data_IF_344570526930
#
_entry.id   IF_344570526930
#
_cell.length_a   1.000
_cell.length_b   1.000
_cell.length_c   1.000
_cell.angle_alpha   90.00
_cell.angle_beta   90.00
_cell.angle_gamma   90.00
#
_symmetry.space_group_name_H-M   'P 1'
#
loop_
_entity.id
_entity.type
_entity.pdbx_description
1 polymer ?
#
# COMPACT_ATOMS: atom_id res chain seq x y z
N UNK A 1 17.46 -8.64 14.21
CA UNK A 1 15.59 -8.46 13.52
C UNK A 1 16.45 -7.66 12.58
N UNK A 2 15.88 -7.61 11.28
CA UNK A 2 16.06 -6.92 9.98
C UNK A 2 14.68 -6.38 9.70
N UNK A 3 14.34 -4.95 10.94
CA UNK A 3 13.27 -4.00 10.44
C UNK A 3 13.34 -4.13 8.65
N UNK A 4 12.38 -4.08 8.32
CA UNK A 4 12.12 -3.45 7.06
C UNK A 4 13.24 -2.54 6.75
N UNK A 5 13.84 -2.21 5.63
CA UNK A 5 14.34 -1.01 5.67
C UNK A 5 14.30 -0.79 3.81
N UNK A 6 13.77 0.50 3.43
CA UNK A 6 13.00 0.60 2.65
C UNK A 6 14.09 1.43 1.49
N UNK A 7 15.67 1.50 2.17
CA UNK A 7 16.12 2.35 1.56
C UNK A 7 17.45 0.93 0.93
N UNK A 8 17.33 -0.16 1.62
CA UNK A 8 18.63 -1.63 1.56
C UNK A 8 18.25 -1.89 -0.10
N UNK A 9 19.34 -2.05 -0.69
CA UNK A 9 19.19 -2.44 -1.86
C UNK A 9 17.96 -2.33 -3.11
N UNK A 10 17.19 -0.80 -2.63
CA UNK A 10 16.41 -0.75 -3.58
C UNK A 10 16.37 0.83 -3.94
N UNK A 11 16.22 0.80 -5.77
CA UNK A 11 16.83 2.40 -6.29
C UNK A 11 15.42 3.39 -5.67
N UNK A 12 15.83 3.97 -4.63
CA UNK A 12 14.33 5.34 -4.70
C UNK A 12 14.65 6.08 -6.17
N UNK A 13 15.13 6.25 -7.09
CA UNK A 13 14.75 6.90 -8.19
C UNK A 13 13.66 5.82 -8.98
N UNK A 14 13.48 4.29 -8.82
CA UNK A 14 12.29 4.42 -9.03
C UNK A 14 11.18 4.58 -9.12
N UNK A 15 10.44 5.28 -9.74
CA UNK A 15 9.05 6.00 -9.70
C UNK A 15 8.26 5.22 -9.17
N UNK A 16 7.67 4.10 -9.41
CA UNK A 16 7.13 2.76 -8.89
C UNK A 16 7.21 2.66 -7.71
N UNK A 17 8.93 2.35 -7.41
CA UNK A 17 9.12 1.83 -6.27
C UNK A 17 9.01 2.83 -4.78
N UNK A 18 9.42 4.23 -5.58
CA UNK A 18 8.99 5.47 -4.73
C UNK A 18 7.27 5.59 -4.50
N UNK A 19 6.61 5.62 -5.59
CA UNK A 19 4.96 5.23 -5.80
C UNK A 19 4.40 4.34 -4.22
N UNK A 20 5.19 3.23 -4.04
CA UNK A 20 4.62 2.40 -3.02
C UNK A 20 5.02 2.86 -1.97
N UNK A 21 6.31 3.14 -1.50
CA UNK A 21 6.73 3.77 -0.51
C UNK A 21 5.92 4.98 -0.04
N UNK A 22 5.21 5.60 -1.19
CA UNK A 22 4.89 6.94 -0.62
C UNK A 22 3.35 6.63 0.11
N UNK A 23 3.05 5.87 -0.57
CA UNK A 23 1.59 5.00 -0.30
C UNK A 23 1.84 4.13 1.49
N UNK A 24 2.34 3.56 1.39
CA UNK A 24 3.20 2.69 2.66
C UNK A 24 3.57 3.88 3.39
N UNK A 25 4.19 5.14 3.67
CA UNK A 25 4.70 5.82 4.24
C UNK A 25 3.43 6.57 4.89
N UNK A 26 2.35 6.38 3.82
CA UNK A 26 1.27 7.73 4.12
C UNK A 26 0.18 6.69 4.71
N UNK A 27 -0.29 5.55 5.02
CA UNK A 27 -0.83 4.96 5.65
C UNK A 27 0.09 4.42 6.70
N UNK A 28 1.56 3.98 7.35
CA UNK A 28 1.62 4.21 8.51
C UNK A 28 1.49 5.51 9.31
N UNK A 29 1.75 6.27 8.79
CA UNK A 29 1.98 7.92 9.59
C UNK A 29 0.34 7.90 9.91
N UNK A 30 -0.26 7.73 9.32
CA UNK A 30 -1.91 7.75 9.92
C UNK A 30 -2.48 6.69 10.78
N UNK A 31 -2.00 5.54 10.80
CA UNK A 31 -2.07 4.43 12.07
C UNK A 31 -1.44 4.81 12.91
N UNK A 32 0.03 4.55 12.68
CA UNK A 32 0.80 5.18 14.44
C UNK A 32 1.65 6.49 14.43
N UNK A 33 0.63 7.18 13.87
CA UNK A 33 1.58 8.70 14.18
C UNK A 33 2.67 9.39 13.82
N UNK A 34 3.76 8.50 14.14
CA UNK A 34 4.94 8.89 13.33
C UNK A 34 5.69 8.04 12.14
N UNK A 35 6.17 8.81 11.33
CA UNK A 35 6.90 8.20 10.30
C UNK A 35 7.95 7.41 10.52
N UNK A 36 8.04 6.22 9.88
CA UNK A 36 9.35 5.63 10.32
C UNK A 36 10.48 6.02 9.00
N UNK A 37 9.91 6.87 8.18
CA UNK A 37 11.19 6.72 6.85
C UNK A 37 10.72 8.16 6.86
N UNK A 38 11.69 9.12 6.58
CA UNK A 38 11.54 10.58 5.87
C UNK A 38 12.40 10.09 4.51
N UNK A 39 11.82 10.47 3.54
CA UNK A 39 12.12 10.15 2.29
C UNK A 39 12.53 11.25 1.71
N UNK A 40 13.35 11.94 0.65
CA UNK A 40 13.57 12.80 0.03
C UNK A 40 12.77 13.51 -0.77
N UNK A 41 12.19 14.42 -1.48
CA UNK A 41 11.15 14.91 -2.20
C UNK A 41 11.83 14.62 -3.94
N UNK A 42 10.96 14.23 -4.81
CA UNK A 42 11.96 13.93 -6.11
C UNK A 42 10.78 14.70 -6.86
N UNK A 43 11.48 15.60 -7.36
CA UNK A 43 10.47 16.26 -8.48
C UNK A 43 9.17 16.11 -9.17
N UNK A 44 9.54 14.87 -9.49
CA UNK A 44 8.48 13.69 -10.50
C UNK A 44 8.36 12.91 -9.90
N UNK A 45 7.53 12.85 -8.97
CA UNK A 45 6.78 11.74 -7.92
C UNK A 45 5.43 11.64 -8.75
N UNK A 46 5.16 10.38 -8.92
CA UNK A 46 3.91 9.67 -9.23
C UNK A 46 2.97 9.57 -8.28
N UNK A 47 3.33 9.91 -6.73
CA UNK A 47 2.79 10.18 -5.50
C UNK A 47 2.46 11.57 -5.53
N UNK A 48 1.48 12.40 -5.26
CA UNK A 48 1.26 13.44 -4.71
C UNK A 48 0.48 14.02 -3.28
N UNK A 49 -0.16 15.46 -3.50
CA UNK A 49 -1.20 15.71 -2.02
C UNK A 49 -2.55 15.45 -2.43
N UNK A 50 -2.95 15.41 -3.66
CA UNK A 50 -4.13 14.82 -4.10
C UNK A 50 -4.12 13.36 -3.52
N UNK A 51 -3.21 12.34 -4.07
CA UNK A 51 -3.10 11.05 -2.91
C UNK A 51 -3.64 10.88 -1.79
N UNK A 52 -2.49 11.71 -0.87
CA UNK A 52 -2.57 11.55 0.35
C UNK A 52 -3.75 11.84 0.84
N UNK A 53 -4.45 12.79 0.26
CA UNK A 53 -5.61 13.44 0.38
C UNK A 53 -7.36 12.27 0.39
N UNK A 54 -7.27 11.74 -0.38
CA UNK A 54 -7.82 10.32 -0.99
C UNK A 54 -7.19 9.21 0.05
N UNK A 55 -6.41 8.58 0.59
CA UNK A 55 -5.86 8.16 1.46
C UNK A 55 -6.74 8.39 3.24
N UNK A 56 -5.75 9.75 3.45
CA UNK A 56 -6.37 10.02 4.56
C UNK A 56 -7.57 10.56 4.79
N UNK A 57 -8.61 10.48 3.69
CA UNK A 57 -10.25 10.59 3.98
C UNK A 57 -10.66 9.00 3.92
N UNK A 58 -10.39 8.33 3.38
CA UNK A 58 -10.44 6.83 3.06
C UNK A 58 -10.11 5.88 4.01
N UNK A 59 -9.41 5.42 4.80
CA UNK A 59 -8.53 4.60 5.56
C UNK A 59 -9.57 4.93 7.11
N UNK A 60 -9.58 5.94 7.34
CA UNK A 60 -10.37 5.62 8.59
C UNK A 60 -12.03 5.54 8.76
N UNK A 61 -12.56 5.36 7.16
CA UNK A 61 -14.17 4.90 6.92
C UNK A 61 -14.05 3.36 6.92
N UNK A 62 -13.02 2.38 6.80
CA UNK A 62 -12.82 1.25 6.49
C UNK A 62 -11.79 0.27 7.38
N UNK A 63 -10.87 1.37 8.28
CA UNK A 63 -10.54 0.64 9.50
C UNK A 63 -10.86 -0.72 9.73
N UNK A 64 -11.81 -0.17 10.44
CA UNK A 64 -12.50 -1.37 11.49
C UNK A 64 -12.91 -2.82 10.76
N UNK A 65 -13.30 -2.77 9.68
CA UNK A 65 -13.69 -3.77 8.54
C UNK A 65 -12.13 -3.78 8.16
N UNK A 66 -11.56 -3.46 7.77
CA UNK A 66 -9.66 -4.34 7.41
C UNK A 66 -9.19 -5.00 8.95
N UNK A 67 -9.69 -4.15 9.90
CA UNK A 67 -9.21 -5.11 11.42
C UNK A 67 -10.01 -6.65 11.17
N UNK A 68 -11.49 -6.49 11.31
CA UNK A 68 -12.05 -7.18 11.73
C UNK A 68 -11.89 -8.34 10.32
N UNK A 69 -11.69 -8.36 8.99
CA UNK A 69 -11.80 -9.32 8.03
C UNK A 69 -9.80 -9.90 8.60
N UNK A 70 -9.19 -9.32 8.49
CA UNK A 70 -7.81 -9.40 8.60
C UNK A 70 -8.15 -10.57 10.14
N UNK A 71 -8.21 -9.99 10.99
CA UNK A 71 -8.18 -10.87 12.36
C UNK A 71 -9.49 -12.34 11.67
N UNK A 72 -10.51 -12.32 11.45
CA UNK A 72 -11.17 -13.25 11.23
C UNK A 72 -10.05 -14.40 10.26
N UNK A 73 -9.67 -14.19 8.67
CA UNK A 73 -8.73 -15.07 8.37
C UNK A 73 -7.49 -15.34 8.80
N UNK A 74 -6.90 -14.31 9.23
CA UNK A 74 -6.11 -14.60 10.11
C UNK A 74 -6.17 -15.71 11.50
N UNK A 75 -6.64 -15.65 12.06
CA UNK A 75 -6.83 -16.78 13.28
C UNK A 75 -6.15 -16.71 13.88
N UNK A 76 -5.20 -15.51 14.18
CA UNK A 76 -3.77 -15.42 15.06
C UNK A 76 -2.82 -15.89 14.42
N UNK A 77 -2.68 -16.40 13.05
CA UNK A 77 -1.61 -16.85 12.16
C UNK A 77 -1.08 -15.57 11.66
N UNK A 78 0.46 -14.74 11.98
CA UNK A 78 0.47 -13.84 10.92
C UNK A 78 1.54 -13.76 10.11
N UNK A 79 1.12 -14.97 9.07
CA UNK A 79 2.54 -15.30 8.26
C UNK A 79 2.41 -15.47 6.69
N UNK A 80 3.33 -15.48 5.74
CA UNK A 80 3.35 -15.08 4.69
C UNK A 80 1.87 -15.79 3.37
N UNK A 81 1.34 -16.66 4.01
CA UNK A 81 0.40 -17.54 3.27
C UNK A 81 -1.17 -16.89 3.37
N UNK A 82 -1.13 -16.75 5.06
CA UNK A 82 -1.94 -15.87 5.49
C UNK A 82 -2.37 -14.49 5.01
N UNK A 83 -1.09 -13.75 5.00
CA UNK A 83 -1.14 -12.66 3.82
C UNK A 83 -1.80 -12.69 2.61
N UNK A 84 -2.01 -13.67 2.25
CA UNK A 84 -1.95 -13.98 0.65
C UNK A 84 -3.50 -14.16 0.58
N UNK A 85 -4.01 -14.65 2.01
CA UNK A 85 -5.48 -15.35 1.60
C UNK A 85 -6.03 -14.00 2.20
N UNK A 86 -5.81 -13.12 3.05
CA UNK A 86 -6.20 -11.78 2.82
C UNK A 86 -6.23 -10.75 1.99
N UNK A 87 -4.77 -10.76 1.49
CA UNK A 87 -4.99 -9.87 0.18
C UNK A 87 -5.67 -10.29 -0.73
N UNK A 88 -6.35 -11.95 -1.05
CA UNK A 88 -7.15 -12.25 -1.93
C UNK A 88 -8.70 -11.91 -1.26
N UNK A 89 -8.98 -11.85 -0.62
CA UNK A 89 -9.86 -11.34 -0.17
C UNK A 89 -10.33 -10.21 -0.14
N UNK A 90 -9.55 -8.71 0.32
CA UNK A 90 -9.12 -7.67 -0.32
C UNK A 90 -9.13 -7.36 -1.39
N UNK A 91 -8.80 -8.10 -2.29
CA UNK A 91 -8.67 -7.79 -3.75
C UNK A 91 -10.13 -8.34 -4.37
N UNK A 92 -10.77 -8.78 -3.55
CA UNK A 92 -12.39 -9.13 -4.03
C UNK A 92 -13.25 -8.43 -3.84
N UNK A 93 -13.21 -7.75 -2.64
CA UNK A 93 -13.92 -6.56 -1.70
C UNK A 93 -13.40 -5.43 -2.45
N UNK A 94 -12.20 -4.95 -2.22
CA UNK A 94 -11.95 -3.74 -3.01
C UNK A 94 -11.48 -3.08 -4.19
N UNK A 95 -11.10 -4.27 -4.93
CA UNK A 95 -10.52 -4.15 -6.60
C UNK A 95 -11.04 -3.07 -6.93
N UNK A 96 -11.49 -2.09 -7.74
CA UNK A 96 -12.37 -1.15 -8.04
C UNK A 96 -12.62 -2.05 -9.83
N UNK A 97 -13.48 -1.95 -10.51
CA UNK A 97 -14.21 -2.62 -11.39
C UNK A 97 -13.59 -1.22 -12.55
N UNK A 98 -13.71 -0.35 -12.63
CA UNK A 98 -12.87 0.99 -13.24
C UNK A 98 -12.21 1.27 -12.62
N UNK A 99 -10.76 1.73 -13.09
CA UNK A 99 -9.85 2.03 -12.14
C UNK A 99 -9.66 4.16 -12.73
N UNK A 100 -10.43 4.61 -11.67
CA UNK A 100 -9.94 6.27 -11.88
C UNK A 100 -8.49 5.85 -10.69
N UNK A 101 -7.62 6.94 -11.10
CA UNK A 101 -6.68 7.39 -10.07
C UNK A 101 -7.07 7.40 -8.76
N UNK A 102 -8.00 7.84 -8.34
CA UNK A 102 -8.77 8.06 -6.95
C UNK A 102 -8.86 6.57 -6.63
N UNK A 103 -9.73 5.90 -6.70
CA UNK A 103 -9.96 4.37 -6.90
C UNK A 103 -8.79 3.19 -6.65
N UNK A 104 -7.93 3.75 -7.80
CA UNK A 104 -6.59 3.39 -7.67
C UNK A 104 -5.62 3.26 -6.48
N UNK A 105 -5.70 4.20 -5.71
CA UNK A 105 -5.11 4.70 -4.73
C UNK A 105 -5.74 4.44 -3.19
N UNK A 106 -6.98 4.23 -3.44
CA UNK A 106 -7.69 3.65 -2.19
C UNK A 106 -7.30 1.91 -2.12
N UNK A 107 -7.27 1.52 -3.02
CA UNK A 107 -7.08 -0.04 -3.32
C UNK A 107 -5.49 -0.13 -2.97
N UNK A 108 -4.35 0.89 -3.52
CA UNK A 108 -3.12 0.20 -2.77
C UNK A 108 -3.11 0.40 -1.57
N UNK A 109 -3.75 1.95 -1.15
CA UNK A 109 -4.00 2.19 0.52
C UNK A 109 -4.45 0.78 1.26
N UNK A 110 -5.07 0.00 0.94
CA UNK A 110 -5.84 -0.92 1.47
C UNK A 110 -4.93 -2.40 1.58
N UNK A 111 -4.00 -2.58 0.58
CA UNK A 111 -2.74 -3.60 0.34
C UNK A 111 -1.93 -2.88 1.20
N UNK A 112 -1.46 -1.78 1.29
CA UNK A 112 -0.30 -0.95 2.29
C UNK A 112 -1.08 -1.30 3.60
N UNK A 113 -2.22 -1.34 4.14
CA UNK A 113 -2.78 -1.55 5.60
C UNK A 113 -2.66 -2.83 6.06
N UNK A 114 -2.79 -3.69 4.65
CA UNK A 114 -2.89 -5.34 4.93
C UNK A 114 -1.17 -5.43 5.39
N UNK A 115 -0.18 -4.60 4.79
CA UNK A 115 1.27 -5.32 5.09
C UNK A 115 1.39 -4.63 5.79
N UNK A 116 1.58 -3.45 6.66
CA UNK A 116 1.53 -2.53 8.13
C UNK A 116 1.05 -3.61 8.82
N UNK A 117 -0.05 -3.61 8.76
CA UNK A 117 -0.80 -4.97 10.25
C UNK A 117 -0.25 -6.10 10.54
N UNK A 118 0.38 -7.10 9.10
CA UNK A 118 1.06 -7.95 9.27
C UNK A 118 2.70 -7.92 9.67
N UNK A 119 3.33 -7.17 9.63
CA UNK A 119 4.47 -6.39 9.87
C UNK A 119 4.49 -6.10 11.42
N UNK A 120 3.58 -5.27 12.03
CA UNK A 120 3.80 -4.87 13.80
C UNK A 120 3.24 -6.61 13.98
N UNK A 121 2.33 -7.58 13.72
CA UNK A 121 2.02 -8.54 14.57
C UNK A 121 2.97 -9.65 14.39
N UNK A 122 3.79 -9.68 13.87
CA UNK A 122 4.61 -10.38 13.83
C UNK A 122 6.05 -10.30 12.81
N UNK A 123 7.06 -10.41 13.68
CA UNK A 123 8.26 -9.56 13.76
C UNK A 123 9.11 -10.50 12.03
N UNK A 124 8.54 -11.85 12.07
CA UNK A 124 8.81 -12.51 10.98
C UNK A 124 8.18 -12.45 9.47
N UNK A 125 6.94 -11.78 9.97
CA UNK A 125 6.13 -10.78 8.78
C UNK A 125 6.77 -10.40 7.58
N UNK A 126 7.40 -10.57 6.76
CA UNK A 126 7.38 -9.62 5.18
C UNK A 126 6.23 -8.69 4.40
N UNK A 127 5.47 -8.29 5.67
CA UNK A 127 4.03 -7.71 5.08
C UNK A 127 4.16 -6.68 4.31
N UNK A 128 5.17 -5.66 4.36
CA UNK A 128 5.68 -4.47 4.13
C UNK A 128 5.99 -4.30 2.40
N UNK A 129 7.12 -5.64 2.59
CA UNK A 129 7.78 -5.97 1.25
C UNK A 129 6.71 -6.43 0.42
N UNK A 130 6.06 -7.00 1.09
CA UNK A 130 5.25 -7.89 0.06
C UNK A 130 3.87 -6.57 -0.79
N UNK A 131 3.44 -5.61 0.46
CA UNK A 131 2.71 -4.90 -0.09
C UNK A 131 3.36 -3.59 -1.13
N UNK A 132 4.35 -3.36 -0.73
CA UNK A 132 5.22 -2.99 -2.11
C UNK A 132 5.29 -3.39 -3.26
N UNK A 133 5.87 -4.63 -3.53
CA UNK A 133 5.94 -5.45 -4.62
C UNK A 133 4.70 -5.53 -5.45
N UNK A 134 3.10 -5.93 -4.40
CA UNK A 134 1.79 -5.69 -5.37
C UNK A 134 1.63 -4.37 -5.51
N UNK A 135 1.76 -3.33 -4.86
CA UNK A 135 1.83 -2.14 -5.70
C UNK A 135 2.48 -1.71 -6.65
N UNK A 136 3.85 -2.18 -7.03
CA UNK A 136 4.76 -2.08 -8.25
C UNK A 136 4.03 -2.39 -9.04
N UNK A 137 3.34 -3.86 -8.77
CA UNK A 137 3.00 -4.85 -10.04
C UNK A 137 2.08 -4.17 -10.29
N UNK A 138 0.87 -3.50 -9.41
CA UNK A 138 -0.51 -2.84 -9.84
C UNK A 138 -0.10 -1.66 -10.94
N UNK A 139 0.67 -1.22 -10.43
CA UNK A 139 0.94 0.06 -10.76
C UNK A 139 1.78 -0.03 -12.43
N UNK A 140 2.31 -0.60 -12.34
CA UNK A 140 3.16 -1.52 -13.87
C UNK A 140 1.86 -1.85 -14.71
N UNK A 141 1.08 -2.67 -14.62
CA UNK A 141 -0.22 -3.03 -15.32
C UNK A 141 -0.99 -1.51 -15.98
N UNK A 142 -1.41 -0.88 -14.62
CA UNK A 142 -2.21 0.62 -15.23
C UNK A 142 -1.13 1.19 -16.16
N UNK A 143 -0.01 1.33 -15.91
CA UNK A 143 0.66 2.20 -16.50
C UNK A 143 1.13 1.42 -18.25
N UNK A 144 0.85 0.22 -18.14
CA UNK A 144 1.04 -0.76 -19.78
C UNK A 144 -0.08 -0.45 -20.09
N UNK A 145 -0.98 0.24 -19.86
CA UNK A 145 -2.21 -0.15 -20.21
C UNK A 145 -3.11 1.03 -20.82
N UNK A 146 -1.94 2.57 -21.11
CA UNK A 146 -2.12 3.83 -21.56
C UNK A 146 -3.85 4.43 -20.93
N UNK A 147 -4.34 4.08 -19.81
CA UNK A 147 -6.02 4.52 -20.12
C UNK A 147 -6.42 5.11 -18.52
N UNK A 148 -4.84 5.69 -18.01
CA UNK A 148 -5.37 6.78 -17.09
C UNK A 148 -5.92 7.91 -18.31
N UNK A 149 -6.69 8.43 -18.98
CA UNK A 149 -6.80 9.43 -19.74
C UNK A 149 -7.05 10.23 -19.44
N UNK A 150 -7.74 10.74 -17.99
CA UNK A 150 -7.53 12.01 -17.67
C UNK A 150 -6.97 12.15 -16.26
N UNK A 151 -5.50 11.06 -15.93
CA UNK A 151 -5.01 11.35 -14.61
C UNK A 151 -3.83 12.19 -14.82
N UNK A 152 -3.12 12.91 -13.96
CA UNK A 152 -2.42 14.09 -14.04
C UNK A 152 -0.90 13.07 -13.83
N UNK A 153 -0.87 11.91 -14.82
CA UNK A 153 0.36 11.00 -14.69
C UNK A 153 1.18 10.83 -16.30
N UNK A 154 0.52 11.80 -16.96
CA UNK A 154 0.82 12.03 -18.05
C UNK A 154 2.47 12.97 -18.15
#
# INVERSE_FOLDING_TARGET
>A
MDRFDPVLGRDLSDRKYRFALDIVITVWQRHDGTPIWELRKLGNSLFNGRHKTVIKSYQPTQEENFIKIIQTLANGTFDSNTFKVCLENFTNIYKPKQYSEARFVKFCSTIAFLGIFFSQKSAASRGIDMAVDIIISLLSDVLSRGTLRQSSWS
#
